data_IF_194543771320
#
_entry.id   IF_194543771320
#
_cell.length_a   1.000
_cell.length_b   1.000
_cell.length_c   1.000
_cell.angle_alpha   90.00
_cell.angle_beta   90.00
_cell.angle_gamma   90.00
#
_symmetry.space_group_name_H-M   'P 1'
#
loop_
_entity.id
_entity.type
_entity.pdbx_description
1 polymer ?
#
# COMPACT_ATOMS: atom_id res chain seq x y z
N UNK A 1 41.53 -18.46 19.69
CA UNK A 1 41.62 -17.62 18.50
C UNK A 1 40.62 -17.73 17.67
N UNK A 2 40.05 -18.46 16.97
CA UNK A 2 39.36 -19.13 16.41
C UNK A 2 37.69 -19.06 16.21
N UNK A 3 37.64 -19.34 17.02
CA UNK A 3 35.48 -19.03 17.84
C UNK A 3 34.82 -18.03 17.58
N UNK A 4 35.84 -16.62 17.86
CA UNK A 4 34.80 -15.31 17.85
C UNK A 4 35.14 -14.80 15.96
N UNK A 5 35.91 -14.91 15.10
CA UNK A 5 35.80 -15.23 14.32
C UNK A 5 34.65 -15.49 13.36
N UNK A 6 34.63 -16.87 13.46
CA UNK A 6 33.37 -17.44 13.08
C UNK A 6 31.87 -16.22 13.29
N UNK A 7 31.91 -16.43 14.47
CA UNK A 7 30.97 -15.81 15.30
C UNK A 7 30.07 -14.61 14.28
N UNK A 8 31.19 -13.53 14.71
CA UNK A 8 30.97 -12.54 13.99
C UNK A 8 30.69 -12.49 12.49
N UNK A 9 31.77 -13.76 11.49
CA UNK A 9 30.89 -13.32 10.15
C UNK A 9 29.47 -14.13 9.97
N UNK A 10 28.79 -15.37 10.54
CA UNK A 10 27.92 -15.37 10.95
C UNK A 10 26.61 -14.43 11.17
N UNK A 11 26.98 -13.92 12.45
CA UNK A 11 26.25 -12.88 12.35
C UNK A 11 25.92 -11.31 11.50
N UNK A 12 27.20 -11.11 10.55
CA UNK A 12 27.31 -10.30 9.82
C UNK A 12 26.40 -10.69 8.74
N UNK A 13 26.54 -11.87 7.95
CA UNK A 13 25.65 -12.53 6.92
C UNK A 13 24.65 -12.39 7.40
N UNK A 14 23.54 -12.71 8.39
CA UNK A 14 22.16 -12.83 8.91
C UNK A 14 21.90 -11.55 8.44
N UNK A 15 22.45 -10.43 9.51
CA UNK A 15 22.22 -8.97 9.12
C UNK A 15 22.16 -8.06 7.36
N UNK A 16 23.33 -8.72 6.82
CA UNK A 16 23.31 -8.45 5.42
C UNK A 16 22.18 -9.57 4.98
N UNK A 17 21.56 -10.30 4.90
CA UNK A 17 20.57 -11.02 4.38
C UNK A 17 19.44 -10.72 4.82
N UNK A 18 18.95 -10.19 6.38
CA UNK A 18 18.06 -9.13 6.27
C UNK A 18 18.21 -8.40 6.08
N UNK A 19 18.81 -7.37 5.55
CA UNK A 19 18.93 -6.14 4.77
C UNK A 19 18.44 -6.46 3.96
N UNK A 20 19.15 -7.27 3.03
CA UNK A 20 18.44 -7.89 1.22
C UNK A 20 17.39 -7.76 1.02
N UNK A 21 16.73 -8.46 1.87
CA UNK A 21 15.34 -8.89 1.96
C UNK A 21 14.22 -7.92 1.75
N UNK A 22 14.88 -6.66 2.92
CA UNK A 22 13.49 -5.38 3.18
C UNK A 22 13.39 -4.69 2.44
N UNK A 23 12.46 -3.91 1.47
CA UNK A 23 12.80 -3.02 0.81
C UNK A 23 11.72 -2.09 1.19
N UNK A 24 11.76 -0.41 0.65
CA UNK A 24 10.63 0.27 1.25
C UNK A 24 9.78 0.39 -0.01
N UNK A 25 8.26 0.84 0.68
CA UNK A 25 7.59 1.35 -0.41
C UNK A 25 7.81 1.63 -1.71
N UNK A 26 8.55 3.01 -1.79
CA UNK A 26 8.83 3.62 -2.67
C UNK A 26 9.88 2.88 -3.52
N UNK A 27 10.77 2.34 -3.11
CA UNK A 27 11.36 1.33 -3.88
C UNK A 27 10.78 0.32 -4.95
N UNK A 28 9.26 -0.20 -4.66
CA UNK A 28 8.52 -0.88 -4.47
C UNK A 28 7.75 -0.51 -5.70
N UNK A 29 6.84 0.49 -5.17
CA UNK A 29 5.65 1.26 -6.37
C UNK A 29 6.42 2.30 -6.82
N UNK A 30 4.95 2.60 -7.84
CA UNK A 30 4.97 4.25 -8.12
C UNK A 30 4.21 5.08 -8.30
N UNK A 31 3.57 5.95 -8.06
CA UNK A 31 2.65 6.97 -7.82
C UNK A 31 1.96 7.26 -9.56
N UNK A 32 0.52 7.11 -9.44
CA UNK A 32 -0.57 7.40 -10.30
C UNK A 32 -1.15 8.93 -10.18
N UNK A 33 -0.88 9.54 -11.32
CA UNK A 33 -1.61 11.10 -11.08
C UNK A 33 -2.23 11.19 -12.56
N UNK A 34 -2.96 10.00 -12.82
CA UNK A 34 -3.72 10.04 -14.30
C UNK A 34 -5.55 10.74 -13.76
N UNK A 35 -5.80 12.05 -14.61
CA UNK A 35 -6.97 12.45 -14.22
C UNK A 35 -8.23 11.95 -15.21
N UNK A 36 -9.14 12.09 -15.08
CA UNK A 36 -10.52 11.19 -15.66
C UNK A 36 -10.83 13.01 -16.69
N UNK A 37 -9.79 13.68 -17.39
CA UNK A 37 -9.74 14.81 -18.39
C UNK A 37 -11.00 14.92 -19.26
N UNK A 38 -11.29 13.51 -19.80
CA UNK A 38 -12.18 13.39 -21.03
C UNK A 38 -13.84 13.26 -19.93
N UNK A 39 -14.01 13.11 -18.89
CA UNK A 39 -14.92 12.95 -18.10
C UNK A 39 -16.01 11.64 -18.31
N UNK A 40 -15.25 10.64 -19.24
CA UNK A 40 -15.67 9.62 -19.16
C UNK A 40 -16.10 8.16 -18.43
N UNK A 41 -15.27 8.17 -17.49
CA UNK A 41 -15.53 7.33 -16.11
C UNK A 41 -16.25 8.05 -14.98
N UNK A 42 -17.61 7.23 -14.82
CA UNK A 42 -18.19 7.92 -13.68
C UNK A 42 -18.37 7.06 -12.52
N UNK A 43 -17.93 5.97 -12.56
CA UNK A 43 -17.20 5.40 -11.33
C UNK A 43 -16.66 6.00 -10.09
N UNK A 44 -17.51 6.46 -9.05
CA UNK A 44 -16.82 6.98 -7.80
C UNK A 44 -16.75 5.93 -7.06
N UNK A 45 -15.20 5.84 -6.22
CA UNK A 45 -15.45 4.64 -5.25
C UNK A 45 -14.33 5.70 -4.37
N UNK A 46 -14.32 5.72 -2.48
CA UNK A 46 -13.61 5.57 -1.81
C UNK A 46 -13.10 4.99 -0.98
N UNK A 47 -11.82 4.80 0.06
CA UNK A 47 -11.45 3.81 0.44
C UNK A 47 -11.76 3.81 2.24
N UNK A 48 -12.39 2.72 2.37
CA UNK A 48 -13.37 2.27 3.72
C UNK A 48 -11.93 2.47 5.14
N UNK A 49 -12.21 2.39 6.13
CA UNK A 49 -10.92 2.20 6.98
C UNK A 49 -11.28 0.97 7.24
N UNK A 50 -12.14 -0.51 6.55
CA UNK A 50 -12.12 -1.72 6.89
C UNK A 50 -11.19 -1.91 5.61
N UNK A 51 -10.28 -0.94 4.48
CA UNK A 51 -9.49 -1.56 3.78
C UNK A 51 -9.97 -1.97 2.58
N UNK A 52 -10.83 -1.61 2.24
CA UNK A 52 -11.79 -2.12 0.96
C UNK A 52 -12.10 -1.04 0.17
N UNK A 53 -12.75 -0.96 -1.40
CA UNK A 53 -13.69 0.36 -2.12
C UNK A 53 -14.68 0.51 -1.16
N UNK A 54 -15.08 1.40 -1.17
CA UNK A 54 -17.06 2.04 -1.49
C UNK A 54 -17.06 2.45 -2.59
N UNK A 55 -18.94 2.57 -2.42
CA UNK A 55 -19.19 3.33 -3.13
C UNK A 55 -19.48 5.09 -2.86
N UNK A 56 -18.79 5.73 -3.48
CA UNK A 56 -18.60 7.50 -2.77
C UNK A 56 -19.94 7.87 -2.59
N UNK A 57 -20.22 7.93 -1.66
CA UNK A 57 -22.05 8.68 -0.86
C UNK A 57 -21.82 9.96 -0.60
N UNK A 58 -20.40 10.56 -1.50
CA UNK A 58 -20.47 12.19 -1.48
C UNK A 58 -21.15 12.74 -2.56
N UNK A 59 -21.89 13.43 -2.12
CA UNK A 59 -22.96 14.38 -2.66
C UNK A 59 -21.99 15.28 -4.15
N UNK A 60 -21.85 15.04 -5.40
CA UNK A 60 -21.31 15.36 -6.32
C UNK A 60 -22.17 16.20 -6.93
N UNK A 61 -23.19 16.66 -6.75
CA UNK A 61 -23.76 17.79 -7.66
C UNK A 61 -23.19 18.81 -7.56
N UNK A 62 -23.04 19.45 -9.30
CA UNK A 62 -21.93 20.23 -8.90
C UNK A 62 -20.45 20.46 -9.62
N UNK A 63 -19.89 19.04 -8.74
CA UNK A 63 -18.64 18.61 -8.70
C UNK A 63 -17.99 18.46 -10.29
N UNK A 64 -16.67 19.18 -10.82
CA UNK A 64 -16.16 18.62 -11.89
C UNK A 64 -15.37 17.31 -11.36
N UNK A 65 -15.77 15.85 -11.68
CA UNK A 65 -15.13 14.91 -12.31
C UNK A 65 -14.27 14.77 -13.14
N UNK A 66 -13.84 15.59 -13.52
CA UNK A 66 -12.90 15.61 -15.06
C UNK A 66 -11.40 15.88 -14.30
N UNK A 67 -11.32 16.43 -12.79
CA UNK A 67 -10.23 16.68 -11.94
C UNK A 67 -9.84 15.62 -11.16
N UNK A 68 -10.72 14.42 -10.99
CA UNK A 68 -10.90 13.20 -10.17
C UNK A 68 -9.72 12.25 -10.61
N UNK A 69 -8.89 11.46 -9.98
CA UNK A 69 -7.82 10.64 -10.91
C UNK A 69 -8.82 9.29 -10.80
N UNK A 70 -8.14 8.96 -12.08
CA UNK A 70 -8.40 7.57 -12.61
C UNK A 70 -7.08 6.41 -11.75
N UNK A 71 -7.81 5.44 -11.52
CA UNK A 71 -7.84 4.07 -10.54
C UNK A 71 -8.07 2.80 -11.56
N UNK A 72 -7.40 2.07 -11.82
CA UNK A 72 -7.04 0.85 -12.66
C UNK A 72 -7.04 -0.20 -11.64
N UNK A 73 -7.65 -1.67 -12.26
CA UNK A 73 -7.28 -2.78 -11.32
C UNK A 73 -5.58 -2.97 -11.44
N UNK A 74 -5.76 -3.38 -9.78
CA UNK A 74 -4.24 -3.98 -9.19
C UNK A 74 -3.85 -2.39 -9.08
N UNK A 75 -4.40 -1.25 -9.52
CA UNK A 75 -3.61 -0.15 -8.26
C UNK A 75 -4.11 -0.02 -6.72
N UNK A 76 -3.19 0.43 -6.16
CA UNK A 76 -3.96 0.71 -4.94
C UNK A 76 -4.29 2.39 -4.74
N UNK A 77 -5.48 2.62 -4.02
CA UNK A 77 -5.16 3.78 -3.02
C UNK A 77 -5.15 3.73 -1.20
N UNK A 78 -4.90 5.15 -0.92
CA UNK A 78 -4.63 5.14 0.67
C UNK A 78 -5.12 6.04 0.62
N UNK A 79 -5.37 6.41 2.56
CA UNK A 79 -6.06 7.51 2.56
C UNK A 79 -5.08 7.89 3.87
N UNK A 80 -4.55 9.11 3.60
CA UNK A 80 -3.10 9.36 4.76
C UNK A 80 -3.57 10.44 5.70
N UNK A 81 -4.89 10.63 5.86
CA UNK A 81 -5.49 11.35 6.41
C UNK A 81 -5.76 10.86 7.83
N UNK A 82 -5.56 11.31 9.42
CA UNK A 82 -6.25 11.16 10.30
C UNK A 82 -5.81 9.70 10.49
N UNK A 83 -4.38 9.08 10.24
CA UNK A 83 -4.15 7.77 10.72
C UNK A 83 -3.78 7.52 11.81
N UNK A 84 -2.96 8.29 12.71
CA UNK A 84 -2.63 8.52 14.28
C UNK A 84 -4.39 8.41 14.95
N UNK A 85 -5.41 9.41 14.90
CA UNK A 85 -6.65 9.34 15.18
C UNK A 85 -6.84 7.77 15.29
N UNK A 86 -6.99 7.31 13.83
CA UNK A 86 -7.69 6.61 13.86
C UNK A 86 -7.25 4.85 13.92
N UNK A 87 -6.00 4.95 14.41
CA UNK A 87 -5.27 4.18 14.69
C UNK A 87 -4.95 2.80 13.85
N UNK A 88 -5.42 3.12 12.08
CA UNK A 88 -5.53 2.60 11.43
C UNK A 88 -5.70 3.41 10.35
N UNK A 89 -5.07 2.88 8.71
CA UNK A 89 -4.57 3.29 7.51
C UNK A 89 -5.27 2.90 6.59
N UNK A 90 -6.37 3.69 6.04
CA UNK A 90 -7.16 2.80 4.68
C UNK A 90 -6.53 2.69 3.67
N UNK A 91 -6.39 1.95 3.02
CA UNK A 91 -5.38 1.41 2.07
C UNK A 91 -6.37 0.27 1.53
N UNK A 92 -6.61 0.28 0.20
CA UNK A 92 -7.31 -0.91 -0.85
C UNK A 92 -6.65 -0.83 -2.27
N UNK A 93 -6.30 -2.14 -2.61
CA UNK A 93 -6.44 -3.02 -4.01
C UNK A 93 -7.81 -2.92 -5.00
N UNK A 94 -7.74 -2.36 -6.43
CA UNK A 94 -8.86 -2.17 -6.94
C UNK A 94 -8.91 -3.24 -7.49
N UNK A 95 -10.00 -4.32 -7.24
CA UNK A 95 -10.19 -5.74 -7.30
C UNK A 95 -11.83 -5.86 -8.18
N UNK A 96 -12.13 -5.24 -7.71
CA UNK A 96 -14.07 -4.95 -8.44
C UNK A 96 -14.03 -4.43 -9.73
N UNK A 97 -13.48 -4.00 -10.44
CA UNK A 97 -13.89 -2.80 -11.31
C UNK A 97 -12.48 -2.93 -12.17
N UNK A 98 -12.42 -2.47 -13.82
CA UNK A 98 -11.43 -2.65 -14.38
C UNK A 98 -10.77 -0.83 -14.13
N UNK A 99 -11.80 -0.04 -13.87
CA UNK A 99 -11.26 1.28 -13.85
C UNK A 99 -12.67 1.97 -12.77
N UNK A 100 -12.14 3.39 -12.40
CA UNK A 100 -12.80 4.20 -11.44
C UNK A 100 -12.05 5.53 -10.97
N UNK A 101 -13.01 6.24 -10.57
CA UNK A 101 -12.51 7.39 -10.04
C UNK A 101 -12.49 7.29 -8.94
N UNK A 102 -11.16 8.58 -8.27
CA UNK A 102 -11.43 8.89 -6.91
C UNK A 102 -11.44 10.24 -6.81
N UNK A 103 -11.44 10.99 -5.58
CA UNK A 103 -11.37 12.23 -4.75
C UNK A 103 -9.47 12.78 -5.15
N UNK A 104 -9.05 13.53 -5.79
CA UNK A 104 -7.56 13.84 -5.53
C UNK A 104 -6.48 13.91 -4.48
N UNK A 105 -7.69 13.65 -3.24
CA UNK A 105 -6.95 13.61 -1.98
C UNK A 105 -6.13 12.31 -1.58
N UNK A 106 -6.96 11.39 -2.40
CA UNK A 106 -5.87 9.97 -2.26
C UNK A 106 -4.68 9.92 -2.72
N UNK A 107 -3.79 9.41 -2.44
CA UNK A 107 -2.60 8.98 -3.50
C UNK A 107 -3.05 7.67 -4.02
N UNK A 108 -2.51 7.61 -5.30
CA UNK A 108 -2.79 6.54 -5.65
C UNK A 108 -1.77 5.65 -6.37
N UNK A 109 -0.79 4.21 -6.37
CA UNK A 109 -0.01 4.17 -6.51
C UNK A 109 0.13 2.45 -7.20
N UNK A 110 0.90 1.88 -8.12
CA UNK A 110 0.54 1.04 -8.37
C UNK A 110 2.09 0.13 -8.20
N UNK A 111 2.55 -1.20 -8.29
CA UNK A 111 4.01 -1.97 -8.28
C UNK A 111 4.39 -1.57 -9.53
N UNK A 112 5.54 -1.11 -9.48
CA UNK A 112 6.74 -1.23 -10.71
C UNK A 112 6.75 -2.56 -11.35
N UNK A 113 7.06 -3.66 -10.39
CA UNK A 113 7.62 -4.53 -11.62
C UNK A 113 7.00 -5.64 -10.77
N UNK A 114 6.04 -6.58 -11.06
CA UNK A 114 5.49 -7.67 -10.98
C UNK A 114 6.23 -8.89 -10.70
N UNK A 115 7.78 -8.72 -11.55
CA UNK A 115 8.30 -9.51 -10.98
C UNK A 115 8.91 -9.57 -9.34
N UNK A 116 9.14 -8.76 -9.28
CA UNK A 116 9.71 -8.35 -7.41
C UNK A 116 8.75 -8.64 -6.65
N UNK A 117 7.84 -7.65 -6.66
CA UNK A 117 6.79 -8.03 -5.85
C UNK A 117 5.29 -8.42 -6.27
N UNK A 118 4.35 -9.25 -5.96
CA UNK A 118 2.81 -9.57 -6.48
C UNK A 118 2.31 -8.37 -5.57
N UNK A 119 1.54 -8.01 -6.31
CA UNK A 119 0.44 -6.66 -6.11
C UNK A 119 -0.55 -7.25 -5.02
N UNK A 120 -1.03 -9.10 -4.81
CA UNK A 120 -1.68 -9.37 -4.14
C UNK A 120 -0.84 -9.52 -2.90
N UNK A 121 0.62 -10.24 -2.91
CA UNK A 121 1.33 -10.08 -1.77
C UNK A 121 1.58 -8.75 -0.86
N UNK A 122 1.82 -7.82 -1.24
CA UNK A 122 1.71 -6.53 -0.91
C UNK A 122 0.21 -5.75 -0.55
N UNK A 123 -0.58 -6.28 -1.19
CA UNK A 123 -2.46 -6.11 0.21
C UNK A 123 -2.24 -6.94 1.01
N UNK A 124 -1.53 -8.25 1.48
CA UNK A 124 -1.97 -9.10 2.53
C UNK A 124 -1.05 -8.17 3.59
N UNK A 125 0.16 -7.76 2.89
CA UNK A 125 1.30 -6.94 3.92
C UNK A 125 0.84 -5.76 4.61
N UNK A 126 -0.56 -4.98 3.78
CA UNK A 126 -0.96 -3.83 4.09
C UNK A 126 -2.26 -3.94 5.32
N UNK A 127 -2.62 -5.22 4.98
CA UNK A 127 -3.80 -6.14 5.55
C UNK A 127 -3.42 -6.45 7.08
N UNK A 128 -1.96 -6.29 7.41
CA UNK A 128 -1.72 -6.64 8.78
C UNK A 128 -1.91 -5.25 9.76
N UNK A 129 -2.41 -6.14 11.05
CA UNK A 129 -2.32 -4.88 11.72
C UNK A 129 -1.20 -4.25 12.66
N UNK A 130 -0.20 -5.24 12.47
CA UNK A 130 0.93 -4.67 12.97
C UNK A 130 1.75 -3.23 11.89
N UNK A 131 1.15 -3.53 10.22
CA UNK A 131 1.09 -2.37 9.27
C UNK A 131 0.60 -0.89 10.30
N UNK A 132 -0.76 -1.35 10.34
CA UNK A 132 -1.03 -0.07 11.41
C UNK A 132 -0.78 0.38 12.14
N UNK A 133 -0.41 -0.61 13.35
CA UNK A 133 0.42 0.14 14.17
C UNK A 133 1.34 0.88 14.08
N UNK A 134 2.22 0.18 13.28
CA UNK A 134 3.29 1.55 12.66
C UNK A 134 3.32 2.37 12.01
N UNK A 135 2.20 2.84 11.24
CA UNK A 135 1.77 4.11 10.41
C UNK A 135 1.12 4.90 11.42
N UNK A 136 -0.12 4.13 12.32
CA UNK A 136 -0.40 5.22 13.69
C UNK A 136 0.74 5.89 14.38
N UNK A 137 2.46 4.96 14.82
CA UNK A 137 3.12 5.49 15.64
C UNK A 137 3.79 6.62 14.98
N UNK A 138 4.32 6.29 13.23
CA UNK A 138 4.83 7.16 12.63
C UNK A 138 4.04 8.72 12.42
N UNK A 139 2.69 8.39 12.58
CA UNK A 139 2.00 9.77 12.41
C UNK A 139 1.42 10.44 13.70
N UNK A 140 1.93 10.26 14.36
CA UNK A 140 1.93 10.94 15.83
C UNK A 140 2.61 12.36 15.21
N UNK A 141 2.17 13.34 15.97
CA UNK A 141 2.56 14.51 15.97
C UNK A 141 2.61 15.21 14.31
N UNK A 142 2.01 14.36 13.46
CA UNK A 142 1.07 14.82 12.17
C UNK A 142 0.25 15.97 12.50
N UNK A 143 0.01 17.24 11.95
CA UNK A 143 -1.21 17.80 11.62
C UNK A 143 -3.05 16.93 11.55
N UNK A 144 -3.52 17.21 12.50
CA UNK A 144 -4.57 16.19 12.81
C UNK A 144 -4.28 15.00 12.56
N UNK A 145 -3.12 14.36 12.89
CA UNK A 145 -3.15 12.76 12.70
C UNK A 145 -2.98 12.82 11.29
N UNK A 146 -2.25 13.26 10.70
CA UNK A 146 -2.30 13.15 9.35
C UNK A 146 -1.12 12.28 9.07
N UNK A 147 -0.64 11.70 7.86
CA UNK A 147 0.90 10.84 7.78
C UNK A 147 1.03 11.45 6.31
N UNK A 148 2.35 11.97 5.98
CA UNK A 148 2.84 12.55 4.90
C UNK A 148 3.20 11.51 3.79
N UNK A 149 3.29 11.49 2.68
CA UNK A 149 3.55 10.65 1.80
C UNK A 149 4.51 9.80 1.77
N UNK A 150 6.01 10.90 2.13
CA UNK A 150 7.37 10.65 1.91
C UNK A 150 7.29 9.50 3.43
N UNK A 151 6.78 9.61 4.14
CA UNK A 151 7.03 9.05 5.80
C UNK A 151 6.49 7.80 5.32
N UNK A 152 4.38 7.66 4.66
CA UNK A 152 4.38 6.40 4.41
C UNK A 152 5.47 5.66 3.18
N UNK A 153 6.19 6.49 2.46
CA UNK A 153 6.57 5.87 0.93
C UNK A 153 8.38 5.24 1.87
N UNK A 154 8.46 5.61 2.98
CA UNK A 154 9.58 5.30 3.84
C UNK A 154 9.44 3.23 4.29
N UNK A 155 8.35 3.28 4.56
CA UNK A 155 7.98 2.00 5.60
C UNK A 155 8.83 0.74 4.64
N UNK A 156 9.09 0.01 5.33
CA UNK A 156 9.53 -1.49 5.04
C UNK A 156 8.89 -2.43 5.22
N UNK A 157 9.17 -3.10 4.58
CA UNK A 157 8.50 -4.69 4.24
C UNK A 157 8.96 -5.65 3.38
N UNK A 158 8.92 -6.77 4.15
CA UNK A 158 9.92 -8.13 3.62
C UNK A 158 9.39 -8.63 2.05
N UNK A 159 10.55 -8.98 1.53
CA UNK A 159 10.28 -9.13 -0.48
C UNK A 159 10.99 -10.02 -0.57
N UNK A 160 10.55 -11.25 -0.27
CA UNK A 160 10.84 -12.71 -0.66
C UNK A 160 11.08 -12.77 -1.90
N UNK A 161 11.51 -14.32 -2.23
CA UNK A 161 11.38 -14.32 -3.86
C UNK A 161 10.45 -14.51 -4.21
N UNK A 162 10.14 -14.09 -5.20
CA UNK A 162 8.91 -14.16 -6.09
C UNK A 162 8.06 -15.42 -6.14
N UNK A 163 8.55 -16.55 -6.22
CA UNK A 163 8.02 -18.11 -6.05
C UNK A 163 7.54 -18.37 -4.74
N UNK A 164 8.02 -17.56 -3.96
CA UNK A 164 7.38 -17.38 -2.08
C UNK A 164 6.52 -16.74 -1.86
N UNK A 165 6.48 -16.03 -2.71
CA UNK A 165 5.27 -14.90 -2.84
C UNK A 165 4.07 -15.61 -3.12
N UNK A 166 3.95 -15.97 -4.33
CA UNK A 166 3.45 -16.92 -5.41
C UNK A 166 2.91 -17.96 -4.10
N UNK A 167 3.51 -18.76 -3.47
CA UNK A 167 2.78 -19.74 -2.63
C UNK A 167 1.92 -19.19 -0.97
N UNK A 168 2.73 -18.24 -1.01
CA UNK A 168 1.82 -17.26 0.51
C UNK A 168 0.60 -16.99 -0.07
N UNK A 169 0.69 -16.06 -0.95
CA UNK A 169 -0.79 -15.72 -1.60
C UNK A 169 -1.44 -16.87 -2.16
N UNK A 170 -1.19 -17.90 -2.76
CA UNK A 170 -2.46 -19.33 -3.05
C UNK A 170 -2.89 -19.43 -1.79
N UNK A 171 -1.81 -19.76 -0.58
CA UNK A 171 -2.12 -20.11 0.66
C UNK A 171 -3.53 -19.51 1.52
N UNK A 172 -3.02 -18.19 0.96
CA UNK A 172 -4.08 -17.13 1.42
C UNK A 172 -4.96 -17.10 0.67
N UNK A 173 -5.12 -17.21 -0.27
CA UNK A 173 -6.55 -17.90 -0.84
C UNK A 173 -7.16 -18.89 -0.39
N UNK A 174 -7.07 -19.59 -0.33
CA UNK A 174 -7.63 -21.01 -0.25
C UNK A 174 -8.48 -21.06 1.76
N UNK A 175 -7.84 -19.66 2.35
CA UNK A 175 -8.28 -19.88 4.02
C UNK A 175 -9.07 -18.91 3.21
N UNK A 176 -8.94 -17.57 2.65
CA UNK A 176 -10.22 -16.87 2.34
C UNK A 176 -11.84 -17.16 1.88
N UNK A 177 -11.29 -18.09 0.65
CA UNK A 177 -12.61 -18.35 -0.31
C UNK A 177 -12.81 -19.48 0.73
#
# INVERSE_FOLDING_TARGET
YGQTAKRQAGTQKIHRVRNGMYKSIDELVERIDERNSDGKISTLIGVSIDKCFINSVANINGTDLTKYKIIRRDDFAVSLMQVSRDSKIPIARLKDYDQAIMSPAYPIFRVRDTSVILPEYLEMWFMRPEFDREAAFIAVGGVRGSMPWEEFAKMKLPVPPIEKQRKIVNAYKIVTD
#
